data_IF_728619745506
#
_entry.id   IF_728619745506
#
_cell.length_a   1.000
_cell.length_b   1.000
_cell.length_c   1.000
_cell.angle_alpha   90.00
_cell.angle_beta   90.00
_cell.angle_gamma   90.00
#
_symmetry.space_group_name_H-M   'P 1'
#
loop_
_entity.id
_entity.type
_entity.pdbx_description
1 polymer ?
#
# COMPACT_ATOMS: atom_id res chain seq x y z
N UNK A 1 -19.38 -15.04 10.49
CA UNK A 1 -18.35 -14.65 9.58
C UNK A 1 -18.73 -13.60 8.17
N UNK A 2 -18.65 -12.51 8.79
CA UNK A 2 -19.67 -11.49 7.18
C UNK A 2 -18.70 -11.25 6.52
N UNK A 3 -19.17 -11.41 5.43
CA UNK A 3 -19.00 -11.25 3.88
C UNK A 3 -18.87 -9.96 3.74
N UNK A 4 -18.07 -8.78 3.98
CA UNK A 4 -17.80 -7.60 3.90
C UNK A 4 -18.65 -7.48 2.46
N UNK A 5 -19.68 -6.23 2.89
CA UNK A 5 -20.50 -5.92 1.29
C UNK A 5 -19.50 -5.39 0.61
N UNK A 6 -19.67 -5.66 -1.23
CA UNK A 6 -19.49 -5.14 -2.00
C UNK A 6 -19.12 -3.41 -1.92
N UNK A 7 -18.36 -3.34 -2.15
CA UNK A 7 -17.56 -1.71 -2.16
C UNK A 7 -17.81 -1.01 -3.61
N UNK A 8 -19.40 -0.35 -3.93
CA UNK A 8 -19.74 0.11 -4.49
C UNK A 8 -19.38 1.56 -4.24
N UNK A 9 -18.27 2.22 -5.13
CA UNK A 9 -17.96 3.54 -5.05
C UNK A 9 -19.41 4.35 -6.58
N UNK A 10 -19.93 5.64 -6.03
CA UNK A 10 -20.37 6.44 -6.72
C UNK A 10 -19.49 7.22 -7.81
N UNK A 11 -19.50 7.71 -9.25
CA UNK A 11 -18.60 7.98 -10.24
C UNK A 11 -18.32 7.63 -11.21
N UNK A 12 -17.98 9.06 -12.30
CA UNK A 12 -18.12 7.85 -13.43
C UNK A 12 -16.75 7.38 -14.32
N UNK A 13 -15.30 6.98 -13.24
CA UNK A 13 -14.56 6.85 -13.90
C UNK A 13 -13.20 5.79 -12.88
N UNK A 14 -14.00 5.44 -12.08
CA UNK A 14 -12.79 4.70 -10.92
C UNK A 14 -12.66 3.25 -10.88
N UNK A 15 -11.95 2.82 -10.28
CA UNK A 15 -11.63 1.12 -10.30
C UNK A 15 -13.13 0.07 -10.37
N UNK A 16 -13.23 -0.89 -10.75
CA UNK A 16 -14.62 -1.85 -10.51
C UNK A 16 -13.93 -2.50 -9.30
N UNK A 17 -15.62 -3.16 -8.76
CA UNK A 17 -15.92 -3.49 -7.59
C UNK A 17 -14.61 -4.74 -7.19
N UNK A 18 -14.27 -5.58 -8.57
CA UNK A 18 -13.12 -6.70 -8.32
C UNK A 18 -11.79 -5.69 -8.17
N UNK A 19 -11.88 -4.80 -8.62
CA UNK A 19 -10.17 -4.20 -8.88
C UNK A 19 -10.06 -3.49 -7.23
N UNK A 20 -10.96 -2.83 -6.79
CA UNK A 20 -11.36 -2.36 -5.68
C UNK A 20 -10.79 -3.31 -4.10
N UNK A 21 -11.52 -4.80 -4.37
CA UNK A 21 -11.06 -6.10 -3.81
C UNK A 21 -9.73 -6.33 -4.22
N UNK A 22 -9.32 -6.32 -5.12
CA UNK A 22 -7.71 -6.92 -5.39
C UNK A 22 -7.01 -5.66 -4.85
N UNK A 23 -6.90 -4.72 -5.06
CA UNK A 23 -6.10 -3.60 -4.10
C UNK A 23 -6.39 -3.81 -2.54
N UNK A 24 -7.49 -4.03 -1.79
CA UNK A 24 -7.64 -4.51 -0.14
C UNK A 24 -7.43 -5.64 0.15
N UNK A 25 -6.86 -6.57 -1.14
CA UNK A 25 -6.80 -7.47 -0.39
C UNK A 25 -5.32 -8.23 -0.59
N UNK A 26 -4.50 -6.89 -1.46
CA UNK A 26 -3.37 -7.03 -1.85
C UNK A 26 -2.65 -6.17 -0.09
N UNK A 27 -2.89 -5.62 0.14
CA UNK A 27 -3.00 -4.70 1.70
C UNK A 27 -2.68 -5.33 2.76
N UNK A 28 -4.57 -6.29 2.65
CA UNK A 28 -4.46 -7.34 4.07
C UNK A 28 -3.66 -8.24 4.55
N UNK A 29 -3.41 -9.23 3.20
CA UNK A 29 -2.56 -10.15 2.69
C UNK A 29 -1.00 -9.96 3.45
N UNK A 30 -0.63 -8.85 3.07
CA UNK A 30 0.64 -8.25 3.62
C UNK A 30 0.64 -7.95 4.83
N UNK A 31 -0.34 -7.40 5.67
CA UNK A 31 -0.25 -6.52 7.03
C UNK A 31 -0.47 -8.42 8.07
N UNK A 32 -1.18 -8.76 7.36
CA UNK A 32 -1.66 -10.43 7.91
C UNK A 32 -0.18 -11.02 8.49
N UNK A 33 0.24 -11.09 7.23
CA UNK A 33 1.71 -11.79 7.09
C UNK A 33 2.97 -11.00 8.05
N UNK A 34 2.90 -10.54 8.45
CA UNK A 34 3.68 -9.01 9.03
C UNK A 34 3.21 -9.19 10.55
N UNK A 35 1.95 -9.02 10.74
CA UNK A 35 0.87 -9.67 12.15
C UNK A 35 1.60 -10.85 12.63
N UNK A 36 1.52 -12.11 11.63
CA UNK A 36 2.44 -13.26 12.02
C UNK A 36 3.24 -13.58 12.08
N UNK A 37 4.67 -12.75 11.77
CA UNK A 37 5.87 -12.20 12.23
C UNK A 37 6.82 -13.88 10.92
N UNK A 38 5.66 -13.45 9.82
CA UNK A 38 5.86 -14.22 8.56
C UNK A 38 6.37 -13.66 7.28
N UNK A 39 7.13 -12.61 7.96
CA UNK A 39 7.41 -11.67 6.81
C UNK A 39 9.14 -11.24 6.94
N UNK A 40 10.10 -11.22 5.71
CA UNK A 40 11.89 -10.72 5.83
C UNK A 40 11.98 -9.64 5.47
N UNK A 41 13.02 -9.08 6.12
CA UNK A 41 13.53 -8.30 5.62
C UNK A 41 14.70 -7.98 4.45
N UNK A 42 15.69 -7.54 4.72
CA UNK A 42 17.19 -7.71 4.15
C UNK A 42 17.45 -8.89 4.36
N UNK A 43 18.04 -9.58 3.45
CA UNK A 43 19.07 -11.11 3.74
C UNK A 43 18.17 -11.80 4.45
N UNK A 44 16.95 -12.41 4.45
CA UNK A 44 15.77 -13.13 5.26
C UNK A 44 15.63 -12.70 6.93
N UNK A 45 16.37 -11.33 6.83
CA UNK A 45 15.97 -10.61 8.73
C UNK A 45 14.77 -10.97 9.20
N UNK A 46 14.60 -11.88 9.87
CA UNK A 46 13.01 -11.96 10.43
C UNK A 46 12.13 -10.59 10.74
N UNK A 47 11.03 -10.35 10.50
CA UNK A 47 10.07 -9.13 11.14
C UNK A 47 10.00 -10.42 12.25
N UNK A 48 10.05 -9.53 13.31
CA UNK A 48 8.85 -9.94 14.89
C UNK A 48 7.49 -10.25 14.29
N UNK A 49 7.02 -10.94 14.53
CA UNK A 49 5.27 -10.67 14.80
C UNK A 49 4.36 -8.95 15.50
N UNK A 50 3.60 -8.74 14.60
CA UNK A 50 3.24 -7.22 15.33
C UNK A 50 1.68 -7.70 15.79
N UNK A 51 1.33 -6.97 17.10
CA UNK A 51 0.17 -6.83 17.39
C UNK A 51 -0.39 -5.32 17.09
N UNK A 52 -1.70 -5.49 17.00
CA UNK A 52 -2.66 -4.54 16.94
C UNK A 52 -2.71 -3.80 15.55
N UNK A 53 -2.16 -4.59 14.38
CA UNK A 53 -2.33 -4.31 12.92
C UNK A 53 -3.78 -4.33 12.36
N UNK A 54 -4.18 -3.55 12.48
CA UNK A 54 -5.54 -2.93 11.55
C UNK A 54 -5.74 -3.78 10.35
N UNK A 55 -7.23 -4.52 9.86
CA UNK A 55 -7.69 -4.67 8.73
C UNK A 55 -7.65 -3.43 8.06
N UNK A 56 -7.06 -3.05 7.27
CA UNK A 56 -7.48 -1.97 6.15
C UNK A 56 -8.96 -2.11 4.83
N UNK A 57 -9.93 -1.58 5.61
CA UNK A 57 -11.42 -1.04 4.48
C UNK A 57 -11.36 -0.34 3.45
N UNK A 58 -11.87 -0.48 2.45
CA UNK A 58 -11.76 0.67 1.18
C UNK A 58 -12.68 1.37 1.62
N UNK A 59 -12.30 2.73 1.08
CA UNK A 59 -13.07 3.46 1.33
C UNK A 59 -13.28 4.82 0.45
N UNK A 60 -14.40 5.07 -0.28
CA UNK A 60 -14.42 5.58 -2.03
C UNK A 60 -13.67 7.50 -1.85
N UNK A 61 -14.00 7.81 -0.48
CA UNK A 61 -13.24 9.27 -0.59
C UNK A 61 -11.93 8.94 -0.98
N UNK A 62 -11.04 8.04 -0.28
CA UNK A 62 -9.66 7.74 -0.60
C UNK A 62 -9.66 7.61 -2.33
N UNK A 63 -10.40 6.76 -2.36
CA UNK A 63 -10.37 6.74 -3.99
C UNK A 63 -10.59 8.05 -4.95
N UNK A 64 -11.87 8.39 -4.43
CA UNK A 64 -11.28 10.13 -5.64
C UNK A 64 -10.82 10.92 -5.28
N UNK A 65 -9.71 10.93 -3.86
CA UNK A 65 -8.87 11.75 -3.76
C UNK A 65 -8.22 11.03 -4.99
N UNK A 66 -7.55 10.03 -4.64
CA UNK A 66 -6.68 9.80 -5.60
C UNK A 66 -6.77 9.68 -7.07
N UNK A 67 -7.86 9.15 -7.37
CA UNK A 67 -7.91 9.22 -9.13
C UNK A 67 -8.47 10.74 -9.89
N UNK A 68 -8.48 11.56 -8.69
CA UNK A 68 -8.55 12.96 -9.03
C UNK A 68 -6.96 13.30 -9.16
N UNK A 69 -5.78 12.88 -8.48
CA UNK A 69 -4.39 13.08 -8.89
C UNK A 69 -3.85 12.35 -10.24
N UNK A 70 -4.50 11.17 -10.17
CA UNK A 70 -4.38 10.18 -10.92
C UNK A 70 -4.16 10.81 -12.62
N UNK A 71 -5.67 11.01 -12.78
CA UNK A 71 -6.42 11.94 -13.57
C UNK A 71 -5.64 13.12 -14.60
N UNK A 72 -4.56 13.67 -13.49
CA UNK A 72 -3.58 14.88 -13.85
C UNK A 72 -2.09 14.24 -14.95
N UNK A 73 -2.13 12.78 -15.04
CA UNK A 73 -1.09 11.81 -15.30
C UNK A 73 0.36 12.52 -15.22
N UNK A 74 0.19 13.06 -14.02
CA UNK A 74 1.86 13.25 -13.61
C UNK A 74 2.18 12.23 -12.06
N UNK A 75 3.65 11.69 -12.74
CA UNK A 75 4.47 10.77 -11.90
C UNK A 75 5.11 11.68 -10.88
N UNK A 76 4.19 12.46 -9.60
CA UNK A 76 4.64 13.21 -8.28
C UNK A 76 3.63 12.84 -7.49
N UNK A 77 4.24 12.96 -5.86
CA UNK A 77 2.84 13.33 -4.91
C UNK A 77 2.14 14.27 -5.12
N UNK A 78 0.38 14.10 -4.40
CA UNK A 78 -0.42 15.42 -4.87
C UNK A 78 0.09 16.43 -3.50
N UNK A 79 -0.08 18.14 -4.22
CA UNK A 79 0.36 19.06 -3.26
C UNK A 79 -0.17 18.39 -1.46
N UNK A 80 0.49 18.51 -0.23
CA UNK A 80 0.06 18.43 0.53
C UNK A 80 -1.31 19.17 1.75
N UNK A 81 -1.46 19.86 0.62
CA UNK A 81 -2.76 21.05 0.83
C UNK A 81 -4.08 19.85 0.39
N UNK A 82 -3.69 19.25 -0.80
CA UNK A 82 -4.78 17.99 -1.25
C UNK A 82 -5.14 16.92 -0.50
N UNK A 83 -4.04 16.41 0.08
CA UNK A 83 -3.65 15.37 0.95
C UNK A 83 -3.47 15.41 2.14
N UNK A 84 -3.98 16.86 3.14
CA UNK A 84 -4.30 16.88 4.62
C UNK A 84 -4.48 15.59 5.62
N UNK A 85 -3.90 14.89 6.09
CA UNK A 85 -4.08 13.98 6.87
C UNK A 85 -4.23 12.17 6.45
N UNK A 86 -3.35 12.27 5.32
CA UNK A 86 -3.68 11.08 4.02
C UNK A 86 -2.34 10.64 3.37
N UNK A 87 -1.63 9.78 3.91
CA UNK A 87 -0.94 9.61 3.23
C UNK A 87 -1.20 8.48 1.35
N UNK A 88 -0.26 9.37 1.24
CA UNK A 88 0.05 8.50 -0.49
C UNK A 88 1.02 7.77 -1.10
N UNK A 89 0.76 6.32 -1.70
CA UNK A 89 1.85 5.93 -2.25
C UNK A 89 1.68 6.17 -4.12
N UNK A 90 2.36 6.06 -4.65
CA UNK A 90 2.50 6.35 -6.32
C UNK A 90 3.18 5.34 -6.63
N UNK A 91 2.89 4.65 -8.18
CA UNK A 91 3.30 3.73 -8.82
C UNK A 91 2.63 3.97 -10.22
N UNK A 92 4.31 3.88 -11.25
CA UNK A 92 4.27 3.86 -12.43
C UNK A 92 4.73 2.77 -13.29
N UNK A 93 4.00 2.57 -14.36
CA UNK A 93 5.05 1.13 -15.30
C UNK A 93 4.27 1.73 -16.80
N UNK A 94 5.38 2.11 -17.14
CA UNK A 94 5.44 2.00 -18.95
C UNK A 94 5.59 0.76 -19.83
N UNK A 95 4.82 0.84 -20.62
CA UNK A 95 4.71 -0.07 -21.74
C UNK A 95 3.96 0.17 -23.33
N UNK A 96 4.94 -0.70 -23.99
CA UNK A 96 4.00 -0.15 -25.30
C UNK A 96 2.81 -1.27 -26.01
N UNK A 97 2.77 -2.10 -24.78
CA UNK A 97 1.56 -3.28 -24.97
C UNK A 97 0.36 -2.43 -24.54
N UNK A 98 -0.74 -3.99 -24.05
CA UNK A 98 -1.85 -3.19 -24.13
C UNK A 98 -2.22 -3.29 -22.67
N UNK A 99 -2.72 -1.86 -22.02
CA UNK A 99 -2.85 -1.88 -20.60
C UNK A 99 -4.48 -2.53 -19.75
N UNK A 100 -5.27 -3.35 -20.48
CA UNK A 100 -6.55 -3.90 -20.01
C UNK A 100 -6.41 -4.94 -18.69
N UNK A 101 -5.75 -5.21 -18.31
CA UNK A 101 -5.08 -6.11 -17.16
C UNK A 101 -4.90 -5.46 -15.97
N UNK A 102 -5.66 -4.03 -15.90
CA UNK A 102 -5.56 -3.04 -14.22
C UNK A 102 -5.16 -3.72 -12.83
N UNK A 103 -6.29 -4.72 -13.27
CA UNK A 103 -5.77 -5.63 -12.16
C UNK A 103 -3.94 -6.44 -11.62
N UNK A 104 -4.26 -6.58 -12.26
CA UNK A 104 -2.37 -6.69 -12.61
C UNK A 104 -1.41 -5.57 -11.91
N UNK A 105 -2.16 -4.91 -12.57
CA UNK A 105 -1.06 -3.57 -11.95
C UNK A 105 -1.30 -3.00 -10.69
N UNK A 106 -2.59 -3.20 -10.22
CA UNK A 106 -2.68 -2.83 -8.37
C UNK A 106 -2.15 -4.23 -7.94
N UNK A 107 -1.79 -5.20 -8.17
CA UNK A 107 -1.20 -6.25 -7.56
C UNK A 107 0.15 -5.78 -7.91
N UNK A 108 0.91 -5.89 -8.87
CA UNK A 108 2.49 -5.09 -8.73
C UNK A 108 2.59 -3.90 -8.15
N UNK A 109 1.84 -2.67 -8.04
CA UNK A 109 2.07 -1.81 -7.34
C UNK A 109 2.22 -2.09 -6.00
N UNK A 110 0.85 -2.62 -5.41
CA UNK A 110 1.30 -3.43 -3.84
C UNK A 110 2.39 -4.29 -3.43
N UNK A 111 3.01 -4.93 -4.54
CA UNK A 111 4.36 -5.42 -4.36
C UNK A 111 5.54 -4.99 -4.37
N UNK A 112 5.32 -3.89 -4.93
CA UNK A 112 6.44 -2.69 -5.39
C UNK A 112 6.51 -2.08 -4.10
N UNK A 113 5.60 -1.50 -3.53
CA UNK A 113 5.90 -1.01 -2.17
C UNK A 113 5.82 -1.55 -0.78
N UNK A 114 5.42 -3.17 -0.90
CA UNK A 114 5.94 -3.77 0.10
C UNK A 114 7.19 -4.21 -0.38
N UNK A 115 7.65 -4.46 -1.16
CA UNK A 115 9.12 -5.09 -1.34
C UNK A 115 10.74 -4.36 -0.68
N UNK A 116 9.82 -3.08 -0.39
CA UNK A 116 10.95 -2.17 0.01
C UNK A 116 11.27 -2.51 1.55
N UNK A 117 10.52 -3.43 2.32
CA UNK A 117 10.99 -4.34 3.75
C UNK A 117 12.12 -4.93 3.29
N UNK A 118 12.80 -5.28 2.00
CA UNK A 118 13.94 -5.48 1.59
C UNK A 118 15.02 -4.58 1.75
N UNK A 119 14.51 -3.29 1.73
CA UNK A 119 15.58 -2.45 1.73
C UNK A 119 16.13 -1.92 3.49
N UNK A 120 15.16 -2.91 4.38
CA UNK A 120 15.18 -2.71 5.88
C UNK A 120 16.66 -3.56 6.17
N UNK A 121 17.57 -2.66 6.59
CA UNK A 121 19.10 -4.09 6.91
C UNK A 121 19.07 -4.34 8.89
N UNK A 122 18.38 -3.04 9.47
CA UNK A 122 18.08 -3.34 10.84
C UNK A 122 16.82 -2.86 10.84
N UNK A 123 16.06 -3.81 12.08
CA UNK A 123 15.12 -3.62 12.63
C UNK A 123 15.32 -3.40 14.40
N UNK A 124 15.22 -2.03 14.86
CA UNK A 124 15.17 -1.62 15.82
C UNK A 124 13.37 -1.05 16.53
N UNK A 125 13.29 -2.31 17.68
CA UNK A 125 12.30 -2.80 18.23
C UNK A 125 11.53 -1.94 19.47
N UNK A 126 11.52 -0.66 19.66
CA UNK A 126 10.98 -0.15 21.08
C UNK A 126 10.00 -0.41 21.61
N UNK A 127 9.51 0.24 23.01
CA UNK A 127 8.38 -0.53 23.74
C UNK A 127 6.99 -0.35 23.19
N UNK A 128 7.33 0.69 22.35
CA UNK A 128 6.12 1.05 21.14
C UNK A 128 6.07 -0.15 20.20
N UNK A 129 7.04 -0.88 19.70
CA UNK A 129 7.18 -1.49 17.93
C UNK A 129 7.86 -0.93 17.37
N UNK A 130 8.36 -1.51 16.18
CA UNK A 130 9.17 -0.88 15.36
C UNK A 130 9.24 0.48 15.37
N UNK A 131 9.94 0.92 15.45
CA UNK A 131 10.18 2.38 14.99
C UNK A 131 10.69 2.87 13.46
N UNK A 132 10.21 3.76 12.75
CA UNK A 132 10.33 4.57 11.83
C UNK A 132 11.39 5.33 11.96
N UNK A 133 12.38 4.91 11.87
CA UNK A 133 13.91 5.92 11.94
C UNK A 133 14.15 6.17 10.72
N UNK A 134 15.36 7.42 10.74
CA UNK A 134 15.52 8.69 9.21
C UNK A 134 16.31 7.22 8.25
N UNK A 135 16.75 6.45 8.90
CA UNK A 135 17.73 5.67 8.11
C UNK A 135 16.60 4.61 7.24
N UNK A 136 15.73 4.21 7.92
CA UNK A 136 14.71 3.64 7.27
C UNK A 136 14.08 4.37 6.22
N UNK A 137 13.75 5.37 6.41
CA UNK A 137 13.27 6.67 5.19
C UNK A 137 14.47 6.66 4.55
N UNK A 138 15.35 6.98 4.55
CA UNK A 138 16.47 7.34 3.61
C UNK A 138 16.87 6.34 2.69
N UNK A 139 17.02 4.89 3.16
CA UNK A 139 16.65 3.46 2.72
C UNK A 139 15.89 2.99 1.95
N UNK A 140 14.43 3.97 1.24
CA UNK A 140 13.36 4.06 0.66
C UNK A 140 12.42 2.93 0.90
N UNK A 141 12.04 2.58 2.65
CA UNK A 141 11.05 1.64 2.92
C UNK A 141 9.93 2.49 3.21
N UNK A 142 9.75 3.77 2.87
CA UNK A 142 8.33 4.44 3.02
C UNK A 142 7.11 4.11 2.74
N UNK A 143 7.15 3.84 1.24
CA UNK A 143 5.69 3.01 0.60
C UNK A 143 5.19 1.83 1.55
N UNK A 144 6.77 0.55 1.62
CA UNK A 144 6.09 -0.59 2.93
C UNK A 144 5.88 -0.11 4.34
N UNK A 145 5.86 0.97 4.97
CA UNK A 145 5.97 1.28 5.94
C UNK A 145 4.38 2.21 6.17
N UNK A 146 3.67 2.35 5.21
CA UNK A 146 2.48 2.58 4.81
C UNK A 146 1.45 1.89 4.27
N UNK A 147 1.77 0.72 4.18
CA UNK A 147 1.17 -0.50 3.29
C UNK A 147 0.56 -1.18 4.62
N UNK A 148 1.83 -1.11 5.74
CA UNK A 148 1.71 -1.97 6.69
C UNK A 148 0.68 -1.76 7.89
#
# INVERSE_FOLDING_TARGET
>A
MQVSAEVACGGDGGLSVEERKVIRRAHNVRRKKLAEGKETAHDGLKMKAASNILQMKYDCELENYAQNWINKCKFDHSPQAEREGKGENIYYYGTTGDLKDRSHYLRDAAKSWWNEVKNITNVTVGDKGLELTQAMAMDGALHWSQVD
#
